data_IF_552402565743
#
_entry.id   IF_552402565743
#
_cell.length_a   1.000
_cell.length_b   1.000
_cell.length_c   1.000
_cell.angle_alpha   90.00
_cell.angle_beta   90.00
_cell.angle_gamma   90.00
#
_symmetry.space_group_name_H-M   'P 1'
#
loop_
_entity.id
_entity.type
_entity.pdbx_description
1 polymer ?
#
# COMPACT_ATOMS: atom_id res chain seq x y z
N UNK A 1 -2.36 -29.58 -4.46
CA UNK A 1 -4.00 -29.19 -4.26
C UNK A 1 -3.60 -27.33 -4.76
N UNK A 2 -3.64 -27.40 -5.68
CA UNK A 2 -3.54 -25.63 -6.18
C UNK A 2 -4.96 -25.23 -5.98
N UNK A 3 -5.29 -24.52 -4.83
CA UNK A 3 -6.54 -24.10 -4.28
C UNK A 3 -6.13 -22.31 -4.44
N UNK A 4 -6.83 -22.19 -5.39
CA UNK A 4 -7.01 -20.05 -5.23
C UNK A 4 -7.79 -19.87 -4.19
N UNK A 5 -6.64 -18.88 -3.39
CA UNK A 5 -6.94 -18.54 -2.35
C UNK A 5 -7.82 -17.36 -2.00
N UNK A 6 -8.68 -17.17 -1.40
CA UNK A 6 -9.81 -15.88 -1.35
C UNK A 6 -9.51 -15.22 -0.13
N UNK A 7 -9.49 -14.09 0.19
CA UNK A 7 -9.63 -13.27 1.27
C UNK A 7 -10.66 -12.39 0.88
N UNK A 8 -11.95 -12.08 1.57
CA UNK A 8 -13.06 -11.08 1.90
C UNK A 8 -13.39 -10.51 2.67
N UNK A 9 -13.30 -8.87 2.82
CA UNK A 9 -13.25 -7.79 4.09
C UNK A 9 -14.62 -7.15 3.29
N UNK A 10 -15.34 -6.68 4.38
CA UNK A 10 -16.30 -5.44 4.00
C UNK A 10 -16.41 -4.60 5.13
N UNK A 11 -15.55 -4.93 6.30
CA UNK A 11 -15.87 -3.71 7.31
C UNK A 11 -14.96 -2.76 7.02
N UNK A 12 -15.48 -1.42 7.39
CA UNK A 12 -14.97 -0.41 7.28
C UNK A 12 -13.44 -0.23 8.29
N UNK A 13 -12.31 0.18 7.40
CA UNK A 13 -11.14 0.35 8.17
C UNK A 13 -10.64 -0.98 8.19
N UNK A 14 -10.90 -2.23 7.45
CA UNK A 14 -10.17 -3.56 7.30
C UNK A 14 -9.24 -3.25 6.15
N UNK A 15 -8.22 -4.73 6.42
CA UNK A 15 -7.31 -4.88 5.77
C UNK A 15 -7.30 -6.40 5.23
N UNK A 16 -7.39 -6.86 3.98
CA UNK A 16 -7.45 -8.20 3.07
C UNK A 16 -5.76 -8.66 3.43
N UNK A 17 -4.82 -8.39 4.13
CA UNK A 17 -3.80 -9.17 4.35
C UNK A 17 -3.44 -7.81 4.65
N UNK A 18 -2.19 -8.24 6.13
CA UNK A 18 -1.97 -7.14 7.40
C UNK A 18 -0.61 -7.76 7.33
N UNK A 19 0.67 -7.08 7.50
CA UNK A 19 2.29 -7.65 8.07
C UNK A 19 2.18 -5.77 8.56
N UNK A 20 1.69 -6.41 10.39
CA UNK A 20 2.04 -5.56 11.62
C UNK A 20 3.08 -5.65 12.53
N UNK A 21 4.07 -4.63 12.77
CA UNK A 21 4.97 -4.67 13.63
C UNK A 21 4.80 -2.95 14.28
N UNK A 22 4.22 -3.06 16.03
CA UNK A 22 4.53 -2.28 17.23
C UNK A 22 5.76 -2.51 17.58
N UNK A 23 6.74 -1.00 17.14
CA UNK A 23 7.97 -1.68 18.17
C UNK A 23 7.82 -0.96 19.10
N UNK A 24 8.67 -1.99 20.27
CA UNK A 24 8.99 -1.47 22.19
C UNK A 24 10.67 -0.77 22.09
N UNK A 25 10.67 -0.07 22.33
CA UNK A 25 12.01 0.85 22.58
C UNK A 25 13.54 -0.16 22.85
N UNK A 26 12.91 -2.09 23.16
CA UNK A 26 14.27 -2.80 23.46
C UNK A 26 14.69 -4.10 22.74
N UNK A 27 13.45 -4.45 21.82
CA UNK A 27 13.17 -5.80 20.86
C UNK A 27 13.07 -5.29 19.29
N UNK A 28 14.16 -6.00 18.29
CA UNK A 28 13.52 -5.95 17.07
C UNK A 28 12.58 -6.56 16.82
N UNK A 29 11.47 -6.92 16.69
CA UNK A 29 10.43 -7.46 16.06
C UNK A 29 9.39 -7.32 14.94
N UNK A 30 11.08 -8.37 13.27
CA UNK A 30 10.07 -8.15 12.68
C UNK A 30 9.12 -9.33 12.49
N UNK A 31 7.85 -8.48 11.17
CA UNK A 31 6.99 -9.40 10.73
C UNK A 31 7.33 -9.61 8.95
N UNK A 32 6.66 -10.72 9.05
CA UNK A 32 6.59 -11.31 6.96
C UNK A 32 5.36 -11.79 7.06
N UNK A 33 4.89 -11.40 6.02
CA UNK A 33 3.98 -12.25 5.25
C UNK A 33 4.33 -12.13 3.86
N UNK A 34 3.68 -13.73 3.40
CA UNK A 34 4.34 -13.69 1.82
C UNK A 34 3.31 -14.96 1.62
N UNK A 35 2.49 -14.64 0.13
CA UNK A 35 1.79 -15.20 -0.38
C UNK A 35 2.38 -15.81 -1.28
N UNK A 36 2.19 -17.25 -1.62
CA UNK A 36 3.03 -17.91 -2.87
C UNK A 36 2.61 -18.42 -4.04
N UNK A 37 1.32 -18.60 -3.62
CA UNK A 37 0.14 -18.56 -5.11
C UNK A 37 -0.79 -17.50 -5.41
N UNK A 38 -1.69 -17.76 -6.70
CA UNK A 38 -2.62 -16.84 -6.68
C UNK A 38 -3.79 -16.69 -5.57
N UNK A 39 -3.62 -15.28 -4.65
CA UNK A 39 -4.18 -15.14 -3.58
C UNK A 39 -5.09 -14.32 -4.23
N UNK A 40 -6.82 -13.74 -4.22
CA UNK A 40 -7.42 -13.12 -4.79
C UNK A 40 -8.24 -12.24 -3.18
N UNK A 41 -7.93 -10.98 -3.33
CA UNK A 41 -8.12 -9.99 -2.45
C UNK A 41 -8.92 -9.32 -2.67
N UNK A 42 -10.90 -8.96 -1.91
CA UNK A 42 -11.83 -7.96 -2.10
C UNK A 42 -12.04 -7.50 -0.89
N UNK A 43 -11.95 -5.99 -1.02
CA UNK A 43 -12.23 -5.18 0.20
C UNK A 43 -12.92 -3.99 -0.20
N UNK A 44 -14.30 -4.15 0.28
CA UNK A 44 -15.37 -3.38 0.08
C UNK A 44 -16.43 -2.55 1.16
N UNK A 45 -15.90 -2.68 2.22
CA UNK A 45 -15.80 -1.56 3.34
C UNK A 45 -14.83 0.52 2.83
N UNK A 46 -15.50 1.15 3.05
CA UNK A 46 -14.97 2.16 3.71
C UNK A 46 -13.41 2.27 4.11
N UNK A 47 -12.66 3.21 3.17
CA UNK A 47 -11.10 3.38 4.11
C UNK A 47 -10.38 2.32 4.09
N UNK A 48 -11.02 0.90 3.79
CA UNK A 48 -10.52 -0.48 3.74
C UNK A 48 -9.20 -0.49 2.61
N UNK A 49 -8.15 -1.11 2.87
CA UNK A 49 -6.72 -1.18 2.51
C UNK A 49 -6.83 -3.16 1.70
N UNK A 50 -6.66 -3.20 0.88
CA UNK A 50 -6.32 -4.40 0.02
C UNK A 50 -4.82 -5.25 1.06
N UNK A 51 -3.92 -4.97 0.90
CA UNK A 51 -2.54 -5.16 1.64
C UNK A 51 -2.18 -4.08 2.29
N UNK A 52 -1.91 -4.30 2.94
CA UNK A 52 -1.02 -3.28 4.41
C UNK A 52 -0.01 -3.94 5.01
N UNK A 53 1.44 -3.42 4.95
CA UNK A 53 2.51 -3.30 5.85
C UNK A 53 2.77 -1.89 6.91
N UNK A 54 2.38 -2.46 8.04
CA UNK A 54 3.05 -1.20 8.48
C UNK A 54 3.54 -1.62 10.23
N UNK A 55 4.81 -0.05 9.68
CA UNK A 55 5.49 -0.54 11.27
C UNK A 55 5.55 1.03 11.65
N UNK A 56 5.27 0.49 13.00
CA UNK A 56 4.44 1.96 13.93
C UNK A 56 5.66 2.55 15.06
N UNK A 57 6.29 3.42 15.33
CA UNK A 57 6.76 3.55 17.11
C UNK A 57 5.59 3.86 17.82
N UNK A 58 5.77 2.45 18.62
CA UNK A 58 4.47 2.73 19.80
C UNK A 58 3.48 2.74 19.91
N UNK A 59 2.65 2.23 20.47
CA UNK A 59 1.32 2.30 21.22
C UNK A 59 0.10 2.17 20.10
N UNK A 60 -0.67 1.46 20.03
CA UNK A 60 -2.21 1.38 19.99
C UNK A 60 -3.06 1.87 18.75
N UNK A 61 -1.95 2.49 17.81
CA UNK A 61 -3.30 3.08 16.73
C UNK A 61 -3.11 1.70 15.55
N UNK A 62 -4.62 0.91 15.28
CA UNK A 62 -4.49 0.23 13.94
C UNK A 62 -3.82 1.25 12.72
N UNK A 63 -2.83 0.90 12.37
CA UNK A 63 -2.49 1.45 10.71
C UNK A 63 -3.09 1.63 9.72
N UNK A 64 -4.41 1.50 9.93
CA UNK A 64 -5.88 1.90 8.93
C UNK A 64 -6.31 2.95 9.40
N UNK A 65 -6.31 3.30 10.70
CA UNK A 65 -7.13 4.47 11.44
C UNK A 65 -6.31 5.75 10.99
N UNK A 66 -4.73 5.45 10.87
CA UNK A 66 -3.58 6.45 10.49
C UNK A 66 -3.63 7.23 9.02
N UNK A 67 -4.74 6.53 8.31
CA UNK A 67 -4.49 7.02 6.75
C UNK A 67 -4.77 8.71 6.87
N UNK A 68 -5.59 9.33 7.45
CA UNK A 68 -5.76 10.59 7.12
C UNK A 68 -5.25 12.12 8.41
N UNK A 69 -4.87 10.94 8.95
CA UNK A 69 -4.25 12.02 10.21
C UNK A 69 -2.52 12.52 10.18
N UNK A 70 -2.50 13.85 10.06
CA UNK A 70 -0.95 14.15 9.68
C UNK A 70 -0.95 14.43 11.14
N UNK A 71 -0.57 12.46 11.91
CA UNK A 71 0.52 12.61 13.10
C UNK A 71 1.71 13.44 12.58
N UNK A 72 1.94 14.09 13.73
CA UNK A 72 3.19 14.97 13.76
C UNK A 72 3.65 13.94 14.27
N UNK A 73 4.91 13.35 13.48
CA UNK A 73 6.19 11.84 14.04
C UNK A 73 6.75 12.80 15.14
N UNK A 74 6.41 13.38 15.99
CA UNK A 74 6.82 14.03 17.77
C UNK A 74 7.46 13.07 18.33
N UNK A 75 7.57 11.55 18.18
CA UNK A 75 8.31 10.53 18.59
C UNK A 75 9.28 10.40 18.40
N UNK A 76 10.82 10.72 18.85
CA UNK A 76 12.33 10.56 18.17
C UNK A 76 12.65 9.29 18.78
N UNK A 77 11.62 8.22 18.49
CA UNK A 77 11.95 6.64 18.49
C UNK A 77 12.29 6.11 16.94
N UNK A 78 13.50 5.60 16.95
CA UNK A 78 14.82 5.05 15.63
C UNK A 78 13.63 3.88 15.64
N UNK A 79 12.50 3.46 14.70
CA UNK A 79 11.83 2.33 13.78
C UNK A 79 12.62 1.45 13.34
N UNK A 80 13.21 0.09 14.42
CA UNK A 80 14.15 -0.59 14.01
C UNK A 80 13.27 -1.90 13.48
N UNK A 81 12.26 -2.13 13.72
CA UNK A 81 11.17 -3.80 13.47
C UNK A 81 10.81 -3.31 12.28
N UNK A 82 10.42 -4.38 11.54
CA UNK A 82 10.38 -4.18 10.20
C UNK A 82 8.88 -5.02 9.36
N UNK A 83 8.31 -4.38 9.04
CA UNK A 83 7.01 -4.95 8.58
C UNK A 83 6.36 -5.42 6.92
N UNK A 84 6.94 -6.56 7.05
CA UNK A 84 7.34 -6.67 5.14
C UNK A 84 6.08 -7.61 5.08
N UNK A 85 5.47 -7.54 3.40
CA UNK A 85 4.41 -8.02 2.87
C UNK A 85 4.82 -8.23 1.38
N UNK A 86 4.41 -9.46 0.84
CA UNK A 86 5.12 -10.01 -0.01
C UNK A 86 3.65 -10.60 -1.12
N UNK A 87 3.55 -10.66 -1.85
CA UNK A 87 2.17 -11.19 -2.95
C UNK A 87 3.10 -11.24 -4.14
N UNK A 88 2.79 -12.98 -4.44
CA UNK A 88 3.19 -13.27 -5.79
C UNK A 88 2.01 -13.78 -6.56
N UNK A 89 1.72 -13.24 -7.59
CA UNK A 89 0.69 -13.77 -7.92
C UNK A 89 -0.76 -13.06 -7.89
N UNK A 90 -2.03 -13.41 -8.54
CA UNK A 90 -3.14 -12.66 -8.04
C UNK A 90 -3.81 -11.38 -8.23
N UNK A 91 -4.89 -11.42 -7.04
CA UNK A 91 -5.55 -9.85 -7.59
C UNK A 91 -5.50 -9.17 -6.04
N UNK A 92 -5.62 -8.08 -6.56
CA UNK A 92 -6.05 -6.95 -5.46
C UNK A 92 -7.19 -6.09 -5.64
N UNK A 93 -8.37 -6.15 -5.33
CA UNK A 93 -9.63 -5.44 -5.68
C UNK A 93 -10.20 -4.87 -4.67
N UNK A 94 -10.36 -3.37 -4.75
CA UNK A 94 -10.96 -2.99 -3.47
C UNK A 94 -12.57 -1.66 -3.95
N UNK A 95 -13.65 -2.05 -3.60
CA UNK A 95 -14.49 -1.75 -3.75
C UNK A 95 -15.16 -0.20 -2.89
N UNK A 96 -14.36 -0.33 -1.92
CA UNK A 96 -14.78 0.87 -0.84
C UNK A 96 -14.76 1.81 -1.25
N UNK A 97 -15.23 3.06 -0.84
CA UNK A 97 -14.68 4.97 -1.20
C UNK A 97 -13.83 4.86 -0.13
N UNK A 98 -12.75 5.70 -0.82
CA UNK A 98 -11.61 5.94 -0.04
C UNK A 98 -10.55 4.84 0.25
N UNK A 99 -10.91 4.40 -0.65
CA UNK A 99 -10.33 3.02 -0.31
C UNK A 99 -8.56 2.91 -0.70
N UNK A 100 -7.45 1.51 -0.18
CA UNK A 100 -6.26 1.38 -0.70
C UNK A 100 -6.08 0.27 -1.06
N UNK A 101 -5.49 0.16 -2.41
CA UNK A 101 -5.13 -1.31 -2.95
C UNK A 101 -4.04 -2.18 -2.41
N UNK A 102 -2.93 -1.09 -2.02
CA UNK A 102 -1.40 -1.30 -0.98
C UNK A 102 -1.23 -0.52 -0.49
N UNK A 103 -1.13 -0.24 0.89
CA UNK A 103 -0.54 1.15 1.63
C UNK A 103 0.61 0.24 2.74
N UNK A 104 1.52 0.88 2.71
CA UNK A 104 2.96 0.72 3.17
C UNK A 104 2.94 2.00 4.21
N UNK A 105 2.85 1.86 5.39
CA UNK A 105 2.79 2.99 6.34
C UNK A 105 3.82 2.35 7.56
N UNK A 106 4.79 3.68 7.68
CA UNK A 106 6.06 3.48 8.03
C UNK A 106 7.53 3.20 7.87
N UNK A 107 8.75 4.07 8.26
CA UNK A 107 9.83 4.00 7.62
C UNK A 107 10.37 2.51 7.54
N UNK A 108 9.95 1.37 8.34
CA UNK A 108 10.42 0.45 7.91
C UNK A 108 9.07 -0.77 7.38
N UNK A 109 7.84 -0.38 6.58
CA UNK A 109 7.07 -0.69 6.32
C UNK A 109 7.56 -0.87 4.42
N UNK A 110 7.29 -1.99 4.10
CA UNK A 110 7.45 -2.42 2.50
C UNK A 110 6.69 -3.69 2.18
N UNK A 111 6.59 -3.35 0.71
CA UNK A 111 5.50 -4.13 0.18
C UNK A 111 6.12 -4.66 -1.25
N UNK A 112 5.68 -5.96 -1.40
CA UNK A 112 6.71 -6.83 -2.45
C UNK A 112 4.93 -6.64 -3.45
N UNK A 113 4.90 -6.27 -5.03
CA UNK A 113 3.71 -6.67 -5.31
C UNK A 113 4.46 -7.55 -6.63
N UNK A 114 4.63 -8.70 -6.93
CA UNK A 114 4.64 -9.74 -8.49
C UNK A 114 3.92 -10.04 -9.09
N UNK A 115 3.79 -10.26 -10.59
CA UNK A 115 2.03 -10.53 -10.64
C UNK A 115 1.18 -10.14 -10.53
N UNK A 116 0.88 -9.02 -9.82
CA UNK A 116 -0.27 -8.86 -9.51
C UNK A 116 -1.38 -8.11 -9.90
N UNK A 117 -2.69 -8.30 -10.13
CA UNK A 117 -3.41 -7.39 -10.76
C UNK A 117 -3.87 -6.28 -9.73
N UNK A 118 -3.52 -5.20 -9.55
CA UNK A 118 -4.52 -4.04 -8.71
C UNK A 118 -5.51 -3.31 -9.10
N UNK A 119 -6.72 -3.52 -8.30
CA UNK A 119 -7.50 -2.85 -8.94
C UNK A 119 -8.27 -1.85 -7.98
N UNK A 120 -8.66 -0.53 -8.31
CA UNK A 120 -9.45 -0.02 -7.30
C UNK A 120 -10.71 0.62 -8.20
N UNK A 121 -11.96 0.61 -7.62
CA UNK A 121 -13.26 0.82 -8.02
C UNK A 121 -13.84 2.15 -7.53
N UNK A 122 -13.97 2.54 -6.47
CA UNK A 122 -15.03 3.31 -6.09
C UNK A 122 -13.93 4.75 -5.62
N UNK A 123 -14.78 6.15 -5.68
CA UNK A 123 -14.08 7.14 -5.58
C UNK A 123 -13.53 7.48 -4.57
N UNK A 124 -12.55 8.37 -4.75
CA UNK A 124 -11.52 8.64 -3.64
C UNK A 124 -10.53 8.26 -3.61
N UNK A 125 -10.55 6.80 -3.92
CA UNK A 125 -9.91 5.38 -3.45
C UNK A 125 -8.00 5.68 -4.51
N UNK A 126 -7.06 5.12 -3.65
CA UNK A 126 -5.96 5.07 -4.44
C UNK A 126 -5.30 3.41 -4.91
N UNK A 127 -4.97 3.00 -5.62
CA UNK A 127 -4.26 1.93 -6.04
C UNK A 127 -3.11 1.66 -4.30
N UNK A 128 -2.29 2.67 -4.57
CA UNK A 128 -1.15 3.19 -4.09
C UNK A 128 -1.26 3.93 -3.18
N UNK A 129 -0.69 3.92 -1.91
CA UNK A 129 -0.09 4.65 -0.65
C UNK A 129 0.52 4.39 0.17
N UNK A 130 1.44 5.45 0.38
CA UNK A 130 3.31 5.89 0.87
C UNK A 130 3.26 6.44 1.73
N UNK A 131 3.24 6.02 3.26
CA UNK A 131 3.58 6.95 4.49
C UNK A 131 4.71 6.55 5.00
N UNK A 132 6.21 7.00 4.19
CA UNK A 132 7.18 6.87 5.23
C UNK A 132 8.09 5.31 4.36
N UNK A 133 7.01 4.30 3.83
CA UNK A 133 7.51 3.32 3.79
C UNK A 133 7.65 2.96 2.39
N UNK A 134 8.19 1.76 1.92
CA UNK A 134 8.50 1.48 0.35
C UNK A 134 7.39 0.41 -0.32
N UNK A 135 6.89 0.47 -1.56
CA UNK A 135 6.44 -0.81 -2.72
C UNK A 135 7.31 -0.80 -3.53
N UNK A 136 7.31 -1.85 -4.00
CA UNK A 136 7.60 -2.27 -5.05
C UNK A 136 6.64 -3.19 -5.61
N UNK A 137 6.27 -2.50 -7.27
CA UNK A 137 5.55 -3.36 -7.88
C UNK A 137 6.05 -3.76 -9.03
N UNK A 138 6.09 -5.09 -9.29
CA UNK A 138 6.69 -5.68 -10.73
C UNK A 138 5.85 -6.89 -11.62
N UNK A 139 5.87 -6.68 -12.35
CA UNK A 139 5.10 -7.64 -13.54
C UNK A 139 3.72 -7.44 -13.37
N UNK A 140 3.19 -6.05 -12.27
CA UNK A 140 1.99 -5.94 -12.56
C UNK A 140 1.20 -5.29 -12.93
N UNK A 141 -0.73 -4.84 -13.15
CA UNK A 141 -1.28 -4.00 -13.45
C UNK A 141 -1.79 -3.49 -12.25
N UNK A 142 -2.05 -1.97 -12.89
CA UNK A 142 -2.79 -1.41 -11.50
C UNK A 142 -3.72 -0.37 -12.53
N UNK A 143 -4.92 -0.58 -12.22
CA UNK A 143 -6.25 0.16 -12.70
C UNK A 143 -7.03 1.27 -11.83
N UNK A 144 -7.54 2.02 -11.73
CA UNK A 144 -7.93 2.83 -11.28
C UNK A 144 -9.35 3.42 -11.89
N UNK A 145 -10.54 3.13 -11.71
CA UNK A 145 -11.76 3.25 -11.89
C UNK A 145 -12.90 4.47 -11.80
N UNK A 146 -12.39 4.96 -10.26
CA UNK A 146 -13.82 5.49 -9.64
C UNK A 146 -12.79 7.09 -9.92
N UNK A 147 -14.13 8.19 -9.74
CA UNK A 147 -13.94 9.53 -9.83
C UNK A 147 -12.73 9.82 -8.37
N UNK A 148 -11.56 11.06 -8.83
CA UNK A 148 -10.94 11.09 -7.72
C UNK A 148 -9.95 10.15 -7.51
N UNK A 149 -9.80 8.87 -8.54
CA UNK A 149 -9.54 7.66 -7.83
C UNK A 149 -7.54 7.56 -8.44
N UNK A 150 -6.87 8.46 -8.10
CA UNK A 150 -5.18 8.42 -8.03
C UNK A 150 -4.66 6.93 -8.67
N UNK A 151 -3.81 6.66 -9.13
CA UNK A 151 -2.98 5.53 -9.03
C UNK A 151 -1.62 5.29 -7.53
N UNK A 152 -1.47 7.15 -7.20
CA UNK A 152 -0.58 6.73 -6.26
C UNK A 152 -0.79 8.02 -5.42
N UNK A 153 -0.43 8.11 -3.88
CA UNK A 153 -0.47 8.98 -2.90
C UNK A 153 0.91 8.32 -2.12
N UNK A 154 1.93 9.74 -2.34
CA UNK A 154 3.63 9.30 -1.75
C UNK A 154 3.46 10.52 -1.07
N UNK A 155 3.37 10.46 0.56
CA UNK A 155 4.00 11.09 1.35
C UNK A 155 4.53 10.98 2.26
N UNK A 156 5.33 12.14 3.03
CA UNK A 156 6.76 11.91 4.07
C UNK A 156 8.36 11.13 4.16
N UNK A 157 8.47 11.01 2.25
CA UNK A 157 9.13 10.41 2.24
C UNK A 157 9.31 8.89 1.58
N UNK A 158 8.08 8.36 1.42
CA UNK A 158 7.49 7.36 0.63
C UNK A 158 8.24 6.98 -0.52
N UNK A 159 8.96 6.09 -0.67
CA UNK A 159 9.39 5.57 -2.25
C UNK A 159 8.36 4.38 -2.69
N UNK A 160 8.00 4.75 -4.07
CA UNK A 160 7.42 3.80 -4.49
C UNK A 160 8.06 3.50 -6.07
N UNK A 161 8.83 2.10 -6.07
CA UNK A 161 9.49 1.59 -7.59
C UNK A 161 8.82 0.94 -8.13
N UNK A 162 7.93 1.59 -9.38
CA UNK A 162 7.17 0.69 -10.55
C UNK A 162 8.51 0.45 -12.02
N UNK A 163 9.04 -0.42 -12.13
CA UNK A 163 9.60 -0.91 -13.08
C UNK A 163 8.78 -0.86 -14.48
N UNK A 164 8.49 0.63 -14.96
CA UNK A 164 8.11 0.49 -16.23
C UNK A 164 8.95 0.09 -17.37
N UNK A 165 8.00 -0.74 -18.64
CA UNK A 165 8.88 -1.11 -19.57
C UNK A 165 9.37 0.23 -20.44
N UNK A 166 10.38 -0.13 -21.38
CA UNK A 166 10.50 1.50 -22.13
C UNK A 166 9.03 2.10 -22.89
N UNK A 167 8.55 0.83 -23.27
CA UNK A 167 7.02 1.52 -23.74
C UNK A 167 5.98 2.16 -23.31
N UNK A 168 6.01 1.78 -21.76
CA UNK A 168 5.09 2.38 -21.12
C UNK A 168 5.72 4.08 -20.67
N UNK A 169 6.77 4.40 -20.74
CA UNK A 169 7.96 5.63 -20.43
C UNK A 169 7.52 6.84 -21.08
N UNK A 170 7.22 6.32 -22.76
CA UNK A 170 6.75 6.98 -23.45
C UNK A 170 5.25 7.40 -23.61
N UNK A 171 3.96 7.16 -23.02
CA UNK A 171 2.94 7.35 -22.31
C UNK A 171 2.41 7.69 -21.10
N UNK A 172 3.36 7.86 -20.65
CA UNK A 172 3.05 8.53 -19.02
C UNK A 172 3.42 10.04 -19.27
N UNK A 173 4.87 10.38 -19.94
CA UNK A 173 5.51 11.86 -20.30
C UNK A 173 4.17 12.36 -20.89
N UNK A 174 3.13 11.75 -21.37
CA UNK A 174 1.55 11.99 -22.32
C UNK A 174 1.00 12.71 -20.77
N UNK A 175 0.89 11.56 -20.18
CA UNK A 175 0.18 11.79 -18.75
C UNK A 175 0.48 12.97 -17.56
N UNK A 176 1.90 12.75 -17.76
CA UNK A 176 2.20 13.45 -17.04
C UNK A 176 2.11 15.29 -17.34
N UNK A 177 1.81 15.82 -18.33
CA UNK A 177 1.39 17.02 -18.55
C UNK A 177 -0.10 17.26 -18.69
N UNK A 178 -1.19 16.53 -17.89
CA UNK A 178 -1.91 16.79 -17.60
C UNK A 178 -2.47 16.26 -16.44
N UNK A 179 -1.71 16.11 -15.73
CA UNK A 179 -1.72 15.63 -14.04
C UNK A 179 -0.88 16.13 -13.33
N UNK A 180 -1.05 17.33 -12.84
CA UNK A 180 0.52 17.70 -11.60
C UNK A 180 0.95 16.79 -10.79
N UNK A 181 2.10 16.04 -10.77
CA UNK A 181 2.34 15.34 -10.04
C UNK A 181 3.38 16.06 -9.09
N UNK A 182 2.69 16.48 -7.86
CA UNK A 182 3.44 17.45 -6.82
C UNK A 182 4.69 16.24 -6.37
N UNK A 183 5.91 16.09 -7.39
CA UNK A 183 7.14 16.05 -7.14
C UNK A 183 7.67 17.05 -5.92
N UNK A 184 7.57 17.05 -4.35
CA UNK A 184 8.26 17.78 -3.50
C UNK A 184 9.80 17.29 -3.68
N UNK A 185 10.92 17.79 -4.34
CA UNK A 185 11.90 18.12 -4.14
C UNK A 185 12.41 18.32 -2.99
N UNK A 186 13.24 17.70 -2.02
CA UNK A 186 13.72 18.17 -0.52
C UNK A 186 14.82 19.23 -0.92
N UNK A 187 14.70 20.41 -0.72
CA UNK A 187 15.93 21.58 -0.45
C UNK A 187 17.02 20.96 0.15
#
# INVERSE_FOLDING_TARGET
MNGDNSVESGGAYSAGLLSQVNDSEKMVNNTRLETTDKTNIVTSGENAVGVLACSSPGESRTCVDAVDDEVSDSNSYEVISRADLKMNGGSITTNGINSYGAYANGKKAYINLDYVALETVADGSYAVAIRQGNIDIKNSSITTTGTKAPIAKIYNGGELFFPMSPRYQNKIKEYQLMHQISILKPK
#
